data_IF_530799174915
#
_entry.id   IF_530799174915
#
_cell.length_a   1.000
_cell.length_b   1.000
_cell.length_c   1.000
_cell.angle_alpha   90.00
_cell.angle_beta   90.00
_cell.angle_gamma   90.00
#
_symmetry.space_group_name_H-M   'P 1'
#
loop_
_entity.id
_entity.type
_entity.pdbx_description
1 polymer ?
#
# COMPACT_ATOMS: atom_id res chain seq x y z
N UNK A 1 -6.52 -2.87 15.40
CA UNK A 1 -6.97 -3.92 13.78
C UNK A 1 -5.26 -3.14 13.07
N UNK A 2 -4.88 -4.31 12.84
CA UNK A 2 -3.60 -4.51 11.75
C UNK A 2 -3.63 -5.27 10.72
N UNK A 3 -2.69 -4.92 9.86
CA UNK A 3 -2.60 -6.03 8.42
C UNK A 3 -2.36 -7.66 9.03
N UNK A 4 -3.23 -8.55 8.10
CA UNK A 4 -3.36 -9.67 8.28
C UNK A 4 -2.83 -10.29 7.31
N UNK A 5 -2.37 -11.85 7.55
CA UNK A 5 -2.42 -12.95 6.24
C UNK A 5 -3.74 -12.97 5.73
N UNK A 6 -3.71 -12.97 4.01
CA UNK A 6 -4.50 -13.48 3.36
C UNK A 6 -4.79 -14.93 3.95
N UNK A 7 -6.04 -15.24 3.84
CA UNK A 7 -7.16 -15.83 3.63
C UNK A 7 -6.72 -17.74 2.49
N UNK A 8 -6.84 -18.81 2.74
CA UNK A 8 -6.56 -19.75 1.96
C UNK A 8 -7.36 -19.10 0.61
N UNK A 9 -6.84 -19.14 -1.10
CA UNK A 9 -7.42 -18.56 -2.31
C UNK A 9 -8.11 -17.50 -1.92
N UNK A 10 -7.78 -16.50 -1.38
CA UNK A 10 -8.62 -15.19 -1.66
C UNK A 10 -7.34 -14.38 -1.92
N UNK A 11 -7.12 -14.01 -2.89
CA UNK A 11 -6.10 -12.75 -3.08
C UNK A 11 -6.11 -11.50 -3.16
N UNK A 12 -7.25 -11.13 -2.86
CA UNK A 12 -7.77 -9.77 -2.37
C UNK A 12 -8.65 -9.28 -1.55
N UNK A 13 -8.26 -8.21 -0.76
CA UNK A 13 -9.29 -8.06 0.39
C UNK A 13 -9.66 -6.66 0.45
N UNK A 14 -10.90 -6.24 0.91
CA UNK A 14 -10.93 -4.82 0.62
C UNK A 14 -10.63 -3.80 1.74
N UNK A 15 -9.90 -2.44 1.62
CA UNK A 15 -9.12 -1.95 2.79
C UNK A 15 -10.47 -1.23 3.29
N UNK A 16 -10.81 -0.73 5.02
CA UNK A 16 -11.37 0.71 5.13
C UNK A 16 -10.99 1.88 4.25
N UNK A 17 -12.24 2.46 4.52
CA UNK A 17 -12.32 4.17 3.90
C UNK A 17 -11.05 4.79 4.54
N UNK A 18 -9.78 5.11 3.92
CA UNK A 18 -8.64 5.89 4.15
C UNK A 18 -8.75 7.22 4.27
N UNK A 19 -9.27 8.02 5.09
CA UNK A 19 -8.37 9.79 5.27
C UNK A 19 -7.01 9.87 5.25
N UNK A 20 -6.73 11.05 3.84
CA UNK A 20 -5.81 11.47 4.26
C UNK A 20 -6.08 12.48 4.82
N UNK A 21 -5.25 12.96 5.78
CA UNK A 21 -4.97 14.19 6.21
C UNK A 21 -3.46 14.92 5.98
N UNK A 22 -3.77 15.99 5.72
CA UNK A 22 -2.32 16.87 5.47
C UNK A 22 -1.69 17.37 6.73
N UNK A 23 -0.66 17.17 7.05
CA UNK A 23 -0.02 17.97 8.36
C UNK A 23 1.72 17.54 8.13
N UNK A 24 1.94 18.12 8.80
CA UNK A 24 4.21 18.47 9.00
C UNK A 24 4.12 16.69 9.35
N UNK A 25 4.80 15.90 8.77
CA UNK A 25 5.51 14.19 8.63
C UNK A 25 5.99 13.97 10.40
N UNK A 26 6.52 14.75 10.96
CA UNK A 26 6.85 14.44 12.06
C UNK A 26 6.34 14.83 13.45
N UNK A 27 4.78 15.77 12.91
CA UNK A 27 3.82 15.35 13.91
C UNK A 27 2.80 13.66 14.49
N UNK A 28 3.23 13.13 13.05
CA UNK A 28 2.47 11.82 13.15
C UNK A 28 3.19 10.53 13.69
N UNK A 29 2.74 9.59 14.28
CA UNK A 29 3.30 8.41 14.65
C UNK A 29 3.70 7.47 14.20
N UNK A 30 4.63 7.28 13.94
CA UNK A 30 5.05 6.28 12.71
C UNK A 30 5.52 4.75 13.20
N UNK A 31 5.18 4.35 14.27
CA UNK A 31 5.34 2.96 15.08
C UNK A 31 4.79 1.70 14.62
N UNK A 32 4.81 0.67 14.50
CA UNK A 32 4.67 -0.47 13.98
C UNK A 32 3.61 -0.23 12.91
N UNK A 33 4.48 0.08 11.99
CA UNK A 33 3.56 0.16 10.50
C UNK A 33 4.01 -0.73 9.51
N UNK A 34 3.62 -0.98 8.21
CA UNK A 34 4.13 -1.24 7.23
C UNK A 34 4.04 -0.07 6.09
N UNK A 35 4.72 0.50 5.29
CA UNK A 35 4.62 1.41 4.46
C UNK A 35 4.37 0.56 2.77
N UNK A 36 3.24 0.79 2.54
CA UNK A 36 2.52 0.18 2.26
C UNK A 36 2.25 0.72 0.71
N UNK A 37 2.64 0.34 -0.54
CA UNK A 37 2.57 1.04 -1.70
C UNK A 37 1.57 0.85 -2.56
N UNK A 38 0.79 1.54 -3.14
CA UNK A 38 -0.47 1.61 -4.04
C UNK A 38 -0.05 2.22 -5.36
N UNK A 39 -0.81 0.93 -5.98
CA UNK A 39 -0.65 1.27 -7.38
C UNK A 39 -2.28 1.49 -8.10
N UNK A 40 -2.19 1.72 -9.27
CA UNK A 40 -3.87 2.05 -10.23
C UNK A 40 -4.29 0.41 -10.41
N UNK A 41 -3.36 -0.35 -10.68
CA UNK A 41 -3.86 -1.61 -10.88
C UNK A 41 -2.74 -2.84 -10.96
N UNK A 42 -3.44 -3.90 -10.98
CA UNK A 42 -2.59 -5.26 -9.74
C UNK A 42 -1.47 -5.53 -10.98
N UNK A 43 -1.24 -5.43 -11.84
CA UNK A 43 0.07 -5.46 -13.18
C UNK A 43 1.46 -4.68 -12.44
N UNK A 44 1.11 -3.70 -11.42
CA UNK A 44 2.07 -3.31 -11.06
C UNK A 44 3.23 -2.44 -11.89
N UNK A 45 2.73 -2.74 -13.11
CA UNK A 45 4.00 -2.13 -14.61
C UNK A 45 3.36 -0.69 -14.61
N UNK A 46 4.48 -0.13 -14.66
CA UNK A 46 3.91 1.43 -15.38
C UNK A 46 5.54 1.70 -15.45
N UNK A 47 5.29 2.85 -16.61
CA UNK A 47 6.25 4.06 -17.20
C UNK A 47 6.46 4.59 -16.04
N UNK A 48 7.79 5.64 -15.97
CA UNK A 48 7.84 7.24 -15.93
C UNK A 48 7.13 7.71 -17.28
N UNK A 49 6.30 9.12 -16.62
CA UNK A 49 6.05 10.24 -17.09
C UNK A 49 6.60 11.18 -17.55
N UNK A 50 6.86 11.64 -18.68
CA UNK A 50 7.76 13.20 -18.74
C UNK A 50 7.94 13.70 -17.25
N UNK A 51 7.05 14.00 -16.46
CA UNK A 51 7.17 14.86 -15.59
C UNK A 51 8.11 14.08 -14.50
N UNK A 52 8.43 12.65 -14.56
CA UNK A 52 9.34 12.38 -13.59
C UNK A 52 8.15 11.14 -12.67
N UNK A 53 6.75 11.13 -12.87
CA UNK A 53 5.64 10.43 -12.34
C UNK A 53 5.75 8.96 -12.75
N UNK A 54 5.37 8.08 -11.69
CA UNK A 54 5.06 6.79 -12.49
C UNK A 54 3.51 6.75 -13.02
N UNK A 55 3.12 6.06 -14.32
CA UNK A 55 2.18 5.94 -14.54
C UNK A 55 1.07 5.00 -13.74
N UNK A 56 1.90 4.46 -13.00
CA UNK A 56 0.81 3.30 -12.07
C UNK A 56 1.11 3.28 -10.55
N UNK A 57 2.40 3.91 -10.06
CA UNK A 57 2.58 4.23 -8.72
C UNK A 57 2.05 5.35 -8.39
N UNK A 58 0.86 5.33 -7.67
CA UNK A 58 0.02 6.51 -6.74
C UNK A 58 1.45 7.01 -5.44
N UNK A 59 1.44 6.30 -4.58
CA UNK A 59 1.72 6.92 -3.24
C UNK A 59 2.14 5.59 -2.24
N UNK A 60 2.62 5.56 -1.63
CA UNK A 60 3.12 5.01 -0.27
C UNK A 60 2.27 5.55 1.25
N UNK A 61 1.14 3.99 1.87
CA UNK A 61 0.44 4.90 2.72
C UNK A 61 1.15 4.06 4.15
N UNK A 62 1.11 4.48 4.87
CA UNK A 62 0.85 3.73 6.44
C UNK A 62 -0.29 2.72 6.85
N UNK A 63 0.26 1.37 6.94
CA UNK A 63 -0.96 0.61 7.49
C UNK A 63 0.01 0.06 9.29
N UNK A 64 -1.03 -0.27 10.03
CA UNK A 64 -0.93 -0.89 10.97
C UNK A 64 -0.24 -2.45 11.11
N UNK A 65 0.62 -2.60 11.61
CA UNK A 65 1.60 -3.75 11.30
C UNK A 65 2.32 -4.11 12.72
N UNK A 66 1.87 -5.47 13.00
CA UNK A 66 2.81 -5.98 14.04
C UNK A 66 4.03 -6.90 13.71
N UNK A 67 3.80 -7.13 12.30
CA UNK A 67 5.36 -7.40 11.46
C UNK A 67 6.29 -6.80 11.44
N UNK A 68 7.54 -7.16 11.04
CA UNK A 68 8.72 -5.76 10.33
C UNK A 68 8.13 -5.86 9.08
N UNK A 69 8.85 -4.59 8.48
CA UNK A 69 8.36 -3.97 7.15
C UNK A 69 8.99 -5.41 5.78
N UNK A 70 10.29 -5.60 6.32
CA UNK A 70 10.63 -6.89 5.79
C UNK A 70 9.62 -8.40 5.02
N UNK A 71 9.15 -8.53 6.12
CA UNK A 71 8.05 -9.43 6.03
C UNK A 71 6.88 -9.49 4.68
N UNK A 72 5.80 -8.21 4.92
CA UNK A 72 4.98 -7.78 3.78
C UNK A 72 6.17 -7.34 2.17
N UNK A 73 6.99 -7.06 2.67
CA UNK A 73 7.59 -6.46 0.99
C UNK A 73 8.21 -7.78 0.46
N UNK A 74 8.85 -8.94 1.22
CA UNK A 74 9.02 -10.23 0.46
C UNK A 74 7.45 -11.09 -0.29
N UNK A 75 6.56 -11.12 0.93
CA UNK A 75 5.01 -11.00 -0.11
C UNK A 75 4.67 -10.61 -0.67
N UNK A 76 5.34 -9.51 -1.42
CA UNK A 76 4.81 -8.41 -2.42
C UNK A 76 3.10 -7.88 -1.73
N UNK A 77 3.10 -7.53 -0.70
CA UNK A 77 1.82 -6.86 -0.52
C UNK A 77 1.90 -5.28 -0.78
N UNK A 78 0.92 -5.33 -1.38
CA UNK A 78 0.14 -3.72 -2.21
C UNK A 78 -1.55 -3.42 -2.34
N UNK A 79 -1.55 -2.23 -2.08
CA UNK A 79 -2.57 -1.78 -2.06
C UNK A 79 -2.78 -1.42 -3.74
N UNK A 80 -3.95 -1.53 -3.82
CA UNK A 80 -4.69 -1.36 -5.30
C UNK A 80 -5.62 -0.48 -5.52
N UNK A 81 -5.78 0.44 -6.51
CA UNK A 81 -7.17 1.43 -6.57
C UNK A 81 -7.96 0.70 -7.84
N UNK A 82 -7.46 -0.08 -8.21
CA UNK A 82 -8.70 -1.25 -9.33
C UNK A 82 -8.16 -2.69 -8.85
N UNK A 83 -8.77 -3.78 -9.39
CA UNK A 83 -8.24 -4.89 -9.44
C UNK A 83 -8.75 -5.27 -11.06
N UNK A 84 -8.10 -6.06 -11.77
CA UNK A 84 -8.34 -6.75 -12.86
C UNK A 84 -9.56 -7.40 -12.89
N UNK A 85 -10.14 -6.87 -14.01
CA UNK A 85 -11.86 -7.30 -14.22
C UNK A 85 -11.82 -9.22 -14.90
#
# INVERSE_FOLDING_TARGET
MVIGESLPKILFDCLPIIKLKPGEMDTFLHEKIYVCPVYKTSARRGTLSTTGHSTNYVLSIELPSDKPQKHWVNRGVACLCQLDD
#
